data_IF_174419159146
#
_entry.id   IF_174419159146
#
_cell.length_a   1.000
_cell.length_b   1.000
_cell.length_c   1.000
_cell.angle_alpha   90.00
_cell.angle_beta   90.00
_cell.angle_gamma   90.00
#
_symmetry.space_group_name_H-M   'P 1'
#
loop_
_entity.id
_entity.type
_entity.pdbx_description
1 polymer ?
#
# COMPACT_ATOMS: atom_id res chain seq x y z
N UNK A 1 22.19 -7.86 13.78
CA UNK A 1 21.44 -7.40 12.40
C UNK A 1 21.06 -8.93 11.43
N UNK A 2 19.46 -9.09 11.57
CA UNK A 2 19.00 -10.31 11.13
C UNK A 2 18.66 -10.23 9.58
N UNK A 3 19.42 -11.12 9.05
CA UNK A 3 19.00 -11.41 7.42
C UNK A 3 18.05 -11.94 7.46
N UNK A 4 16.99 -11.60 6.61
CA UNK A 4 15.86 -12.54 6.32
C UNK A 4 16.38 -13.06 5.26
N UNK A 5 15.92 -14.80 5.06
CA UNK A 5 15.93 -15.54 4.32
C UNK A 5 14.65 -15.39 3.47
N UNK A 6 14.53 -15.43 2.00
CA UNK A 6 13.26 -15.41 1.73
C UNK A 6 13.13 -17.39 1.45
N UNK A 7 11.81 -17.69 2.09
CA UNK A 7 11.05 -19.03 1.96
C UNK A 7 9.95 -19.12 1.30
N UNK A 8 9.42 -19.78 -0.02
CA UNK A 8 8.76 -19.82 -0.88
C UNK A 8 7.23 -19.91 -0.51
N UNK A 9 5.71 -19.29 -1.17
CA UNK A 9 4.77 -18.72 -0.89
C UNK A 9 4.14 -20.19 -0.67
N UNK A 10 2.59 -20.55 -0.25
CA UNK A 10 2.04 -21.46 -0.39
C UNK A 10 0.45 -21.13 0.26
N UNK A 11 -0.15 -20.86 -0.43
CA UNK A 11 -1.88 -20.76 -0.15
C UNK A 11 -2.11 -19.98 1.07
N UNK A 12 -3.02 -19.24 0.29
CA UNK A 12 -4.09 -18.30 1.24
C UNK A 12 -5.32 -17.79 -0.01
N UNK A 13 -5.70 -18.56 -1.00
CA UNK A 13 -6.68 -17.80 -2.12
C UNK A 13 -7.82 -16.75 -1.29
N UNK A 14 -7.54 -15.59 -1.32
CA UNK A 14 -7.88 -14.40 -0.84
C UNK A 14 -8.60 -13.65 -1.98
N UNK A 15 -9.68 -13.53 -2.30
CA UNK A 15 -10.21 -12.89 -3.55
C UNK A 15 -9.56 -11.93 -3.88
N UNK A 16 -8.71 -12.43 -4.94
CA UNK A 16 -7.66 -11.57 -5.67
C UNK A 16 -8.86 -10.62 -6.72
N UNK A 17 -8.99 -9.34 -6.16
CA UNK A 17 -9.50 -8.24 -6.87
C UNK A 17 -8.61 -8.25 -8.51
N UNK A 18 -9.19 -8.49 -8.98
CA UNK A 18 -8.67 -8.40 -10.74
C UNK A 18 -8.07 -7.27 -10.75
N UNK A 19 -6.79 -6.61 -10.54
CA UNK A 19 -5.99 -5.40 -10.76
C UNK A 19 -5.53 -5.74 -12.29
N UNK A 20 -6.06 -5.52 -13.26
CA UNK A 20 -6.42 -5.83 -14.63
C UNK A 20 -6.02 -4.26 -14.96
N UNK A 21 -4.48 -4.17 -15.35
CA UNK A 21 -3.38 -3.35 -16.43
C UNK A 21 -3.02 -2.09 -16.09
N UNK A 22 -1.93 -1.69 -16.49
CA UNK A 22 -0.98 -0.40 -16.17
C UNK A 22 -0.57 0.50 -14.67
N UNK A 23 -0.69 -0.03 -13.83
CA UNK A 23 -0.08 0.85 -13.08
C UNK A 23 0.97 0.14 -12.21
N UNK A 24 2.25 0.44 -12.58
CA UNK A 24 3.29 0.42 -11.48
C UNK A 24 3.25 0.83 -10.33
N UNK A 25 2.75 0.33 -9.69
CA UNK A 25 2.73 0.97 -8.23
C UNK A 25 4.46 0.28 -7.49
N UNK A 26 4.87 1.12 -6.85
CA UNK A 26 5.93 0.31 -6.39
C UNK A 26 5.95 -0.32 -4.84
N UNK A 27 7.11 -1.25 -4.39
CA UNK A 27 6.67 -2.22 -3.77
C UNK A 27 5.73 -1.50 -2.27
N UNK A 28 6.85 0.16 -2.01
CA UNK A 28 5.87 0.85 -0.61
C UNK A 28 4.84 1.14 -1.31
N UNK A 29 4.26 1.56 -2.63
CA UNK A 29 2.76 1.79 -2.70
C UNK A 29 1.99 1.10 -2.53
N UNK A 30 2.55 -0.24 -2.91
CA UNK A 30 1.22 -1.29 -2.76
C UNK A 30 1.31 -1.87 -1.03
N UNK A 31 2.73 -1.86 -0.04
CA UNK A 31 2.27 -1.56 1.08
C UNK A 31 1.29 -0.78 1.84
N UNK A 32 1.18 0.56 1.25
CA UNK A 32 0.33 1.55 1.37
C UNK A 32 -0.86 1.42 1.45
N UNK A 33 -1.09 0.72 0.86
CA UNK A 33 -2.64 0.80 -0.23
C UNK A 33 -3.09 -0.54 0.63
N UNK A 34 -2.12 -1.76 0.92
CA UNK A 34 -3.12 -2.58 1.92
C UNK A 34 -3.15 -2.04 3.16
N UNK A 35 -2.07 -1.48 3.43
CA UNK A 35 -2.16 -1.13 5.02
C UNK A 35 -3.77 -0.32 5.69
N UNK A 36 -3.73 0.29 4.67
CA UNK A 36 -4.94 1.55 4.35
C UNK A 36 -5.98 1.57 4.17
N UNK A 37 -6.61 0.22 3.76
CA UNK A 37 -7.87 -0.13 3.47
C UNK A 37 -8.02 -0.72 4.33
N UNK A 38 -6.95 -1.03 5.17
CA UNK A 38 -7.23 -2.32 6.62
C UNK A 38 -7.46 -1.40 7.63
N UNK A 39 -7.02 -0.32 7.57
CA UNK A 39 -6.54 0.53 8.87
C UNK A 39 -7.27 2.35 8.46
N UNK A 40 -7.69 2.38 7.89
CA UNK A 40 -8.37 3.83 7.51
C UNK A 40 -7.30 4.83 7.95
N UNK A 41 -6.39 4.87 8.11
CA UNK A 41 -5.08 5.54 8.58
C UNK A 41 -4.14 5.68 7.47
N UNK A 42 -4.02 7.07 7.05
CA UNK A 42 -3.36 6.88 6.25
C UNK A 42 -1.23 7.07 6.28
N UNK A 43 -1.12 7.86 7.64
CA UNK A 43 0.04 8.35 8.01
C UNK A 43 0.18 7.02 8.93
N UNK A 44 -0.63 6.28 9.55
CA UNK A 44 -0.14 4.66 9.82
C UNK A 44 0.23 3.81 9.02
N UNK A 45 -0.09 3.48 8.22
CA UNK A 45 -0.03 2.96 6.68
C UNK A 45 1.49 3.37 5.48
N UNK A 46 1.56 4.93 5.62
CA UNK A 46 2.77 5.39 5.51
C UNK A 46 4.35 4.84 5.91
N UNK A 47 3.95 4.62 7.89
CA UNK A 47 4.83 4.54 8.65
C UNK A 47 5.22 2.92 8.02
N UNK A 48 4.28 2.02 8.19
CA UNK A 48 4.09 0.64 7.79
C UNK A 48 4.52 -0.23 6.41
N UNK A 49 4.47 0.72 5.33
CA UNK A 49 4.96 1.04 4.28
C UNK A 49 6.44 1.36 3.81
N UNK A 50 7.03 1.47 4.83
CA UNK A 50 8.41 2.02 5.09
C UNK A 50 9.02 3.28 4.60
N UNK A 51 7.74 4.37 4.79
CA UNK A 51 8.27 5.56 4.51
C UNK A 51 8.49 6.07 6.12
N UNK A 52 9.41 7.47 5.83
CA UNK A 52 10.04 7.77 6.75
C UNK A 52 9.06 8.52 8.25
N UNK A 53 8.75 8.45 9.50
CA UNK A 53 7.80 8.48 9.77
C UNK A 53 7.56 10.41 9.88
N UNK A 54 8.91 11.68 10.13
CA UNK A 54 8.92 12.52 10.01
C UNK A 54 7.88 13.14 8.49
N UNK A 55 7.87 12.41 7.72
CA UNK A 55 7.33 12.58 6.20
C UNK A 55 5.54 12.01 6.14
N UNK A 56 5.47 10.89 7.38
CA UNK A 56 4.66 10.53 6.58
C UNK A 56 3.17 10.53 6.35
N UNK A 57 2.47 12.15 7.19
CA UNK A 57 1.56 12.52 6.95
C UNK A 57 1.83 13.49 5.80
N UNK A 58 2.58 13.65 5.25
CA UNK A 58 3.22 14.81 3.82
C UNK A 58 2.40 13.47 2.68
N UNK A 59 3.33 12.47 3.11
CA UNK A 59 3.48 11.23 1.98
C UNK A 59 1.68 10.50 1.83
N UNK A 60 1.56 10.31 3.19
CA UNK A 60 0.08 9.73 3.02
C UNK A 60 -1.14 10.92 1.95
N UNK A 61 -0.79 11.86 2.41
CA UNK A 61 -2.07 13.31 2.03
C UNK A 61 -1.16 13.19 0.21
N UNK A 62 -0.26 13.31 0.36
CA UNK A 62 0.25 12.72 -1.41
C UNK A 62 -0.28 11.51 -2.15
N UNK A 63 -0.26 10.43 -1.58
CA UNK A 63 -1.03 9.03 -2.13
C UNK A 63 -1.69 9.23 -2.27
N UNK A 64 -3.01 9.60 -1.13
CA UNK A 64 -4.32 9.94 -1.61
C UNK A 64 -4.95 10.39 -2.22
N UNK A 65 -4.16 11.95 -2.51
CA UNK A 65 -4.33 12.65 -3.99
C UNK A 65 -3.78 12.39 -5.12
N UNK A 66 -2.76 11.14 -5.19
CA UNK A 66 -2.81 10.70 -6.65
C UNK A 66 -3.94 10.14 -7.20
N UNK A 67 -4.40 11.09 -8.15
CA UNK A 67 -5.78 10.89 -8.94
C UNK A 67 -6.28 9.24 -9.48
N UNK A 68 -5.78 8.40 -8.97
CA UNK A 68 -5.93 6.42 -9.19
C UNK A 68 -6.96 6.26 -8.18
N UNK A 69 -7.87 7.38 -7.11
CA UNK A 69 -8.88 6.79 -6.25
C UNK A 69 -9.53 7.47 -6.68
N UNK A 70 -10.21 7.54 -7.76
CA UNK A 70 -11.19 8.34 -8.59
C UNK A 70 -12.32 7.80 -7.87
N UNK A 71 -13.36 8.79 -6.49
CA UNK A 71 -14.38 8.06 -6.39
C UNK A 71 -15.31 7.33 -7.79
N UNK A 72 -15.30 6.27 -7.59
CA UNK A 72 -17.00 5.55 -8.11
C UNK A 72 -17.85 6.63 -8.23
N UNK A 73 -18.47 7.71 -9.13
CA UNK A 73 -19.50 8.31 -8.86
C UNK A 73 -20.47 7.33 -9.58
N UNK A 74 -21.15 7.18 -7.97
CA UNK A 74 -22.42 6.26 -8.37
C UNK A 74 -23.57 7.28 -8.24
#
# INVERSE_FOLDING_TARGET
MPKYKRHGRNGLKVASIQLDEVFDYTEKEIAFCNSYVKTNNGTLSAVKAGYSEKNATVIASAMLKKEKITQLDT
#
